data_IF_938741334143
#
_entry.id   IF_938741334143
#
_cell.length_a   1.000
_cell.length_b   1.000
_cell.length_c   1.000
_cell.angle_alpha   90.00
_cell.angle_beta   90.00
_cell.angle_gamma   90.00
#
_symmetry.space_group_name_H-M   'P 1'
#
loop_
_entity.id
_entity.type
_entity.pdbx_description
1 polymer ?
#
# COMPACT_ATOMS: atom_id res chain seq x y z
N UNK A 1 3.16 18.27 -18.13
CA UNK A 1 1.22 18.16 -18.59
C UNK A 1 0.86 19.00 -17.00
N UNK A 2 0.11 20.04 -16.87
CA UNK A 2 -0.33 20.30 -15.51
C UNK A 2 -1.12 19.23 -15.04
N UNK A 3 -0.94 18.86 -13.59
CA UNK A 3 -1.76 17.45 -13.48
C UNK A 3 -0.83 16.38 -13.26
N UNK A 4 -0.20 16.16 -13.92
CA UNK A 4 0.99 15.01 -13.97
C UNK A 4 1.62 14.64 -12.93
N UNK A 5 2.14 13.57 -12.05
CA UNK A 5 2.67 13.61 -11.00
C UNK A 5 3.65 12.78 -11.41
N UNK A 6 5.02 12.76 -11.31
CA UNK A 6 6.26 11.99 -11.60
C UNK A 6 5.88 10.65 -10.86
N UNK A 7 6.06 9.38 -11.32
CA UNK A 7 5.73 8.08 -11.15
C UNK A 7 6.11 8.28 -9.14
N UNK A 8 7.23 8.89 -9.20
CA UNK A 8 8.04 8.45 -7.62
C UNK A 8 7.33 9.32 -6.74
N UNK A 9 6.80 10.12 -7.31
CA UNK A 9 5.88 10.88 -6.50
C UNK A 9 4.25 10.67 -5.75
N UNK A 10 3.82 9.73 -7.11
CA UNK A 10 2.56 9.50 -6.72
C UNK A 10 2.41 8.11 -5.31
N UNK A 11 3.10 7.57 -4.82
CA UNK A 11 2.61 7.02 -3.88
C UNK A 11 2.99 8.23 -2.68
N UNK A 12 3.31 9.31 -2.54
CA UNK A 12 3.54 10.27 -1.28
C UNK A 12 2.14 10.85 -1.35
N UNK A 13 1.67 11.50 -3.08
CA UNK A 13 0.65 12.25 -3.13
C UNK A 13 -0.80 11.51 -2.87
N UNK A 14 -0.60 10.36 -3.35
CA UNK A 14 -2.13 8.97 -2.93
C UNK A 14 -2.01 9.61 -1.16
N UNK A 15 -0.84 9.14 -0.31
CA UNK A 15 -0.79 8.77 0.63
C UNK A 15 -1.98 10.00 1.27
N UNK A 16 -1.20 11.57 0.77
CA UNK A 16 -1.78 12.34 1.22
C UNK A 16 -3.30 12.82 1.24
N UNK A 17 -3.91 12.46 -0.02
CA UNK A 17 -5.09 12.45 -0.15
C UNK A 17 -5.90 11.49 0.48
N UNK A 18 -5.45 9.94 0.96
CA UNK A 18 -5.47 9.40 2.08
C UNK A 18 -5.86 9.87 3.15
N UNK A 19 -4.88 10.42 3.91
CA UNK A 19 -4.88 11.20 5.10
C UNK A 19 -5.85 12.06 5.09
N UNK A 20 -6.44 12.95 4.08
CA UNK A 20 -7.25 14.00 3.98
C UNK A 20 -8.84 13.30 4.28
N UNK A 21 -8.75 11.81 3.27
CA UNK A 21 -10.28 11.80 3.65
C UNK A 21 -10.48 10.70 4.91
N UNK A 22 -9.39 10.84 6.05
CA UNK A 22 -10.19 10.80 7.44
C UNK A 22 -11.34 11.76 7.60
N UNK A 23 -11.65 12.58 7.19
CA UNK A 23 -12.21 13.96 7.77
C UNK A 23 -13.06 14.20 6.24
N UNK A 24 -13.09 13.26 5.42
CA UNK A 24 -14.38 13.28 4.55
C UNK A 24 -15.85 12.44 4.60
N UNK A 25 -17.14 13.09 3.89
CA UNK A 25 -18.22 12.24 4.27
C UNK A 25 -18.17 10.57 3.73
N UNK A 26 -18.38 9.68 4.81
CA UNK A 26 -18.12 8.34 4.10
C UNK A 26 -19.79 8.20 3.29
N UNK A 27 -20.21 8.95 3.07
CA UNK A 27 -21.27 8.51 1.82
C UNK A 27 -20.77 8.90 1.05
N UNK A 28 -19.96 10.17 0.34
CA UNK A 28 -19.20 10.40 -0.37
C UNK A 28 -17.68 9.80 -1.05
N UNK A 29 -17.39 9.17 -0.07
CA UNK A 29 -15.73 8.76 -0.02
C UNK A 29 -15.60 7.73 0.10
N UNK A 30 -15.61 6.84 -0.80
CA UNK A 30 -14.84 5.26 -0.63
C UNK A 30 -14.17 4.59 1.09
N UNK A 31 -13.01 5.88 0.41
CA UNK A 31 -11.85 5.75 1.66
C UNK A 31 -12.06 5.89 3.26
N UNK A 32 -13.17 7.36 3.38
CA UNK A 32 -13.60 7.09 4.65
C UNK A 32 -14.66 6.31 5.23
N UNK A 33 -15.65 5.73 3.81
CA UNK A 33 -16.23 4.79 4.28
C UNK A 33 -15.62 3.32 5.25
N UNK A 34 -14.49 3.38 5.19
CA UNK A 34 -13.34 2.20 5.33
C UNK A 34 -12.83 2.53 6.47
N UNK A 35 -12.49 3.52 6.86
CA UNK A 35 -11.98 4.04 8.22
C UNK A 35 -13.04 4.06 8.99
N UNK A 36 -13.77 4.35 8.37
CA UNK A 36 -15.78 4.25 9.51
C UNK A 36 -15.95 2.64 9.82
N UNK A 37 -15.88 2.06 9.05
CA UNK A 37 -15.84 0.66 8.93
C UNK A 37 -14.89 0.18 10.22
N UNK A 38 -13.36 0.63 9.93
CA UNK A 38 -12.49 0.32 10.99
C UNK A 38 -11.90 -0.90 10.34
N UNK A 39 -10.24 -1.43 11.38
CA UNK A 39 -9.40 -2.05 10.59
C UNK A 39 -9.85 -3.37 9.98
N UNK A 40 -10.84 -3.94 10.60
CA UNK A 40 -11.31 -5.12 9.59
C UNK A 40 -11.61 -5.12 8.53
N UNK A 41 -12.15 -4.22 8.10
CA UNK A 41 -12.87 -3.91 6.85
C UNK A 41 -11.75 -3.37 5.84
N UNK A 42 -10.85 -2.95 6.19
CA UNK A 42 -9.37 -2.77 5.36
C UNK A 42 -8.32 -3.64 5.19
N UNK A 43 -8.21 -4.27 6.41
CA UNK A 43 -7.55 -5.60 5.94
C UNK A 43 -8.49 -6.82 5.37
N UNK A 44 -9.45 -7.09 5.49
CA UNK A 44 -10.35 -7.38 4.48
C UNK A 44 -10.20 -7.55 3.01
N UNK A 45 -10.32 -5.89 2.07
CA UNK A 45 -9.74 -5.27 1.37
C UNK A 45 -8.56 -5.81 1.17
N UNK A 46 -7.41 -5.80 1.77
CA UNK A 46 -6.12 -6.84 1.47
C UNK A 46 -5.82 -7.88 1.18
N UNK A 47 -6.84 -8.50 2.30
CA UNK A 47 -6.71 -9.82 1.84
C UNK A 47 -7.15 -10.47 0.54
N UNK A 48 -8.01 -9.59 0.09
CA UNK A 48 -9.31 -9.79 -1.03
C UNK A 48 -8.29 -9.67 -2.27
N UNK A 49 -7.84 -8.39 -1.93
CA UNK A 49 -7.02 -8.12 -3.32
C UNK A 49 -5.67 -8.60 -3.58
N UNK A 50 -5.19 -9.45 -2.57
CA UNK A 50 -3.94 -10.11 -2.47
C UNK A 50 -4.47 -11.42 -3.41
N UNK A 51 -5.52 -12.07 -2.64
CA UNK A 51 -6.05 -13.28 -4.04
C UNK A 51 -6.19 -12.91 -5.35
N UNK A 52 -6.98 -11.50 -5.50
CA UNK A 52 -7.21 -11.56 -6.77
C UNK A 52 -6.09 -11.10 -7.65
N UNK A 53 -4.78 -10.42 -6.85
CA UNK A 53 -3.46 -10.91 -7.96
C UNK A 53 -3.09 -12.00 -7.77
N UNK A 54 -2.99 -13.18 -7.14
CA UNK A 54 -2.58 -14.38 -7.48
C UNK A 54 -3.25 -15.14 -8.42
N UNK A 55 -4.43 -14.88 -8.64
CA UNK A 55 -5.40 -15.30 -9.51
C UNK A 55 -5.40 -14.73 -10.78
N UNK A 56 -5.12 -13.32 -10.91
CA UNK A 56 -4.70 -12.58 -12.09
C UNK A 56 -3.24 -13.15 -12.63
N UNK A 57 -2.11 -13.17 -11.79
CA UNK A 57 -0.82 -13.56 -12.40
C UNK A 57 -0.85 -15.14 -12.87
N UNK A 58 -2.14 -16.11 -12.88
CA UNK A 58 -1.70 -17.32 -13.60
C UNK A 58 -2.56 -17.37 -14.75
N UNK A 59 -3.18 -15.77 -15.16
CA UNK A 59 -3.22 -15.46 -16.82
C UNK A 59 -2.10 -14.68 -17.29
N UNK A 60 -2.04 -14.79 -18.58
CA UNK A 60 -1.02 -14.02 -19.29
C UNK A 60 -1.39 -12.81 -19.71
N UNK A 61 -2.46 -12.01 -19.06
CA UNK A 61 -3.13 -10.63 -19.47
C UNK A 61 -1.99 -9.77 -18.45
N UNK A 62 -1.39 -8.81 -18.56
CA UNK A 62 -0.09 -8.51 -17.78
C UNK A 62 -0.98 -7.04 -17.43
N UNK A 63 -1.75 -6.65 -18.15
CA UNK A 63 -2.65 -5.12 -17.34
C UNK A 63 -4.53 -5.80 -16.74
N UNK A 64 -4.66 -7.00 -16.64
CA UNK A 64 -5.32 -7.47 -15.56
C UNK A 64 -4.20 -7.52 -14.12
N UNK A 65 -3.34 -7.84 -14.35
CA UNK A 65 -2.27 -7.99 -12.86
C UNK A 65 -2.09 -6.43 -12.74
N UNK A 66 -1.47 -5.50 -13.57
CA UNK A 66 -1.20 -4.14 -13.29
C UNK A 66 -2.68 -3.69 -12.33
N UNK A 67 -3.86 -3.85 -13.19
CA UNK A 67 -4.84 -3.31 -12.07
C UNK A 67 -5.25 -3.76 -10.97
N UNK A 68 -5.21 -5.26 -10.68
CA UNK A 68 -4.90 -6.12 -9.08
C UNK A 68 -4.05 -5.50 -8.12
N UNK A 69 -2.75 -5.29 -9.04
CA UNK A 69 -1.34 -4.97 -8.03
C UNK A 69 -1.77 -3.39 -7.28
N UNK A 70 -2.04 -2.50 -8.61
CA UNK A 70 -2.80 -1.10 -8.32
C UNK A 70 -3.81 -1.06 -7.01
N UNK A 71 -4.88 -2.26 -7.14
CA UNK A 71 -5.48 -2.25 -6.27
C UNK A 71 -4.96 -2.60 -4.63
N UNK A 72 -4.07 -3.71 -4.32
CA UNK A 72 -3.75 -4.22 -3.86
C UNK A 72 -3.04 -3.26 -2.81
N UNK A 73 -2.22 -1.72 -3.84
CA UNK A 73 -1.19 -1.35 -3.34
C UNK A 73 -2.32 -0.07 -2.39
N UNK A 74 -3.22 0.30 -3.05
CA UNK A 74 -4.35 1.49 -2.41
C UNK A 74 -4.47 0.80 -1.53
N UNK A 75 -4.66 -0.29 -1.28
CA UNK A 75 -5.73 -0.94 0.22
C UNK A 75 -4.35 -1.15 1.10
N UNK A 76 -3.51 -1.46 0.84
CA UNK A 76 -2.10 -0.78 1.31
C UNK A 76 -2.10 0.22 2.17
N UNK A 77 -1.92 1.14 1.19
CA UNK A 77 -1.72 2.48 1.41
C UNK A 77 -3.05 3.35 2.34
N UNK A 78 -4.02 3.03 2.20
CA UNK A 78 -5.05 2.79 3.38
C UNK A 78 -4.98 2.58 4.78
N UNK A 79 -4.27 1.14 4.66
CA UNK A 79 -3.64 0.71 6.22
C UNK A 79 -3.33 1.59 6.54
N UNK A 80 -2.19 1.69 5.83
CA UNK A 80 -0.71 3.36 6.72
C UNK A 80 -1.15 4.48 6.95
N UNK A 81 -1.85 4.99 6.20
CA UNK A 81 -2.82 6.21 6.59
C UNK A 81 -3.41 5.64 7.99
N UNK A 82 -4.37 5.12 7.98
CA UNK A 82 -5.08 4.61 9.09
C UNK A 82 -4.22 4.72 10.51
N UNK A 83 -3.02 3.98 10.21
CA UNK A 83 -1.70 3.92 11.57
C UNK A 83 -0.84 5.07 11.24
N UNK A 84 -0.96 5.90 10.67
CA UNK A 84 -0.62 7.20 10.56
C UNK A 84 0.91 6.42 10.27
N UNK A 85 1.51 5.50 9.32
CA UNK A 85 2.72 4.88 8.83
C UNK A 85 3.03 5.89 7.64
N UNK A 86 4.24 6.81 7.54
CA UNK A 86 3.90 7.44 6.35
C UNK A 86 4.96 6.49 4.92
N UNK A 87 4.72 6.41 3.91
CA UNK A 87 5.56 5.61 2.86
C UNK A 87 6.77 5.80 3.00
N UNK A 88 7.47 6.93 3.78
CA UNK A 88 9.31 6.95 3.35
C UNK A 88 9.72 5.86 4.96
N UNK A 89 8.81 5.49 5.53
CA UNK A 89 9.34 4.36 6.82
C UNK A 89 9.19 3.32 6.18
N UNK A 90 8.53 2.76 5.01
CA UNK A 90 8.32 1.20 4.77
C UNK A 90 9.52 1.35 3.52
N UNK A 91 9.77 2.31 2.31
CA UNK A 91 10.79 2.48 1.85
C UNK A 91 12.24 2.26 2.01
N UNK A 92 12.12 3.49 3.64
CA UNK A 92 12.98 3.40 4.03
C UNK A 92 13.92 2.20 4.76
N UNK A 93 12.84 1.25 5.34
CA UNK A 93 13.37 -0.41 5.52
C UNK A 93 13.57 -0.95 4.10
N UNK A 94 12.90 -1.04 3.17
CA UNK A 94 13.44 -1.58 1.74
C UNK A 94 14.92 -0.94 1.03
N UNK A 95 14.99 0.48 1.81
CA UNK A 95 16.88 1.06 0.95
C UNK A 95 17.36 0.02 2.00
N UNK A 96 17.19 0.36 3.19
CA UNK A 96 18.29 -0.42 4.35
C UNK A 96 18.26 -2.10 3.97
N UNK A 97 17.60 -2.68 3.45
CA UNK A 97 17.62 -3.96 3.07
C UNK A 97 18.55 -4.28 1.60
N UNK A 98 17.81 -3.15 0.94
CA UNK A 98 18.60 -3.50 -0.52
C UNK A 98 20.30 -3.04 -0.29
N UNK A 99 20.44 -2.12 0.25
CA UNK A 99 21.84 -1.93 0.88
C UNK A 99 23.24 -3.12 1.02
N UNK A 100 22.27 -3.93 1.83
CA UNK A 100 22.97 -5.20 2.43
C UNK A 100 22.32 -6.37 1.57
N UNK A 101 23.40 -7.79 1.21
CA UNK A 101 23.38 -9.22 0.58
C UNK A 101 22.01 -9.49 1.69
N UNK A 102 21.23 -10.09 1.45
CA UNK A 102 20.62 -11.24 2.40
C UNK A 102 21.07 -11.91 3.11
N UNK A 103 22.49 -12.58 2.97
CA UNK A 103 23.21 -13.18 3.97
C UNK A 103 23.38 -12.13 4.74
N UNK A 104 24.04 -11.14 4.75
CA UNK A 104 24.61 -10.18 5.64
C UNK A 104 23.21 -9.75 6.77
N UNK A 105 22.26 -9.43 5.63
CA UNK A 105 21.26 -8.71 6.28
C UNK A 105 20.16 -9.82 7.53
N UNK A 106 20.63 -11.33 7.25
CA UNK A 106 20.18 -12.29 8.25
C UNK A 106 21.08 -11.67 9.12
N UNK A 107 22.32 -11.80 8.99
CA UNK A 107 23.64 -12.39 9.93
C UNK A 107 23.67 -11.09 11.50
N UNK A 108 23.20 -10.06 10.57
CA UNK A 108 23.22 -8.61 11.18
C UNK A 108 21.91 -8.87 12.01
N UNK A 109 20.33 -9.85 11.85
CA UNK A 109 19.41 -9.56 12.27
C UNK A 109 19.34 -9.98 14.25
N UNK A 110 18.71 -9.57 15.06
CA UNK A 110 18.69 -9.62 16.29
C UNK A 110 18.37 -11.21 16.34
N UNK A 111 18.46 -12.26 17.29
CA UNK A 111 18.39 -13.50 16.86
C UNK A 111 16.48 -13.92 17.42
N UNK A 112 16.41 -12.55 18.39
CA UNK A 112 14.60 -13.04 19.47
C UNK A 112 13.83 -12.47 17.98
N UNK A 113 14.13 -11.95 17.28
CA UNK A 113 13.36 -10.94 16.61
C UNK A 113 12.45 -11.70 15.64
#
# INVERSE_FOLDING_TARGET
MAGLIPPGDMIGELYRVLQDRKTADPGASYVASLYRKGSDAILKKIGEEAAETLIAAKNPDDEALVRELADLWFHTLVLMAQRDIEPARVTGELARRFGTSGHAEKAARPRTS
#
